data_IF_801105202331
#
_entry.id   IF_801105202331
#
_cell.length_a   1.000
_cell.length_b   1.000
_cell.length_c   1.000
_cell.angle_alpha   90.00
_cell.angle_beta   90.00
_cell.angle_gamma   90.00
#
_symmetry.space_group_name_H-M   'P 1'
#
loop_
_entity.id
_entity.type
_entity.pdbx_description
1 polymer ?
#
# COMPACT_ATOMS: atom_id res chain seq x y z
N UNK A 1 -2.37 -3.38 32.34
CA UNK A 1 -3.25 -3.14 30.76
C UNK A 1 -2.44 -1.99 29.92
N UNK A 2 -1.85 -0.97 30.67
CA UNK A 2 -1.47 0.13 30.03
C UNK A 2 -0.32 0.45 28.61
N UNK A 3 0.54 -1.05 28.74
CA UNK A 3 1.72 -1.00 28.58
C UNK A 3 1.73 -1.59 26.74
N UNK A 4 0.23 -2.70 26.53
CA UNK A 4 -0.17 -3.23 25.31
C UNK A 4 -0.77 -1.84 24.43
N UNK A 5 -1.54 -1.16 25.03
CA UNK A 5 -2.12 -0.09 24.15
C UNK A 5 -1.17 0.83 24.07
N UNK A 6 0.15 1.09 24.84
CA UNK A 6 0.85 2.46 24.54
C UNK A 6 2.22 1.66 23.29
N UNK A 7 2.10 0.93 23.79
CA UNK A 7 3.22 0.10 22.36
C UNK A 7 2.78 0.25 20.92
N UNK A 8 1.20 -0.42 20.77
CA UNK A 8 0.80 -0.04 19.33
C UNK A 8 0.70 1.87 18.80
N UNK A 9 0.20 2.58 19.95
CA UNK A 9 -0.02 3.64 19.46
C UNK A 9 1.11 4.17 19.19
N UNK A 10 1.89 4.04 19.97
CA UNK A 10 3.71 4.41 19.36
C UNK A 10 3.78 4.03 18.51
N UNK A 11 3.82 2.89 17.71
CA UNK A 11 4.31 2.12 16.43
C UNK A 11 3.10 2.91 15.17
N UNK A 12 1.96 3.22 15.28
CA UNK A 12 1.27 4.24 14.87
C UNK A 12 1.58 6.01 14.43
N UNK A 13 2.06 6.14 15.36
CA UNK A 13 2.77 7.33 15.70
C UNK A 13 3.94 7.54 14.68
N UNK A 14 4.98 6.54 15.14
CA UNK A 14 6.24 6.44 14.21
C UNK A 14 6.14 6.07 12.80
N UNK A 15 5.22 5.86 12.29
CA UNK A 15 4.51 5.79 10.96
C UNK A 15 3.61 6.84 10.26
N UNK A 16 2.99 7.54 11.35
CA UNK A 16 2.53 8.92 10.69
C UNK A 16 3.92 9.88 10.28
N UNK A 17 4.62 9.93 11.58
CA UNK A 17 5.48 10.66 11.11
C UNK A 17 6.62 10.66 10.32
N UNK A 18 6.69 9.69 10.05
CA UNK A 18 7.74 9.06 8.71
C UNK A 18 7.21 9.37 7.35
N UNK A 19 5.16 8.77 7.34
CA UNK A 19 4.74 9.32 6.35
C UNK A 19 4.52 11.06 5.97
N UNK A 20 4.72 12.03 6.91
CA UNK A 20 4.67 13.40 6.69
C UNK A 20 6.19 13.75 5.92
N UNK A 21 7.08 12.99 6.02
CA UNK A 21 8.55 13.56 5.67
C UNK A 21 8.99 12.59 4.45
N UNK A 22 8.08 12.12 3.77
CA UNK A 22 8.24 11.32 2.55
C UNK A 22 9.22 11.75 1.55
N UNK A 23 9.51 13.12 1.76
CA UNK A 23 10.84 13.64 0.81
C UNK A 23 12.26 13.08 0.82
N UNK A 24 12.36 12.64 1.95
CA UNK A 24 13.73 11.74 2.29
C UNK A 24 14.02 10.52 2.34
N UNK A 25 14.53 10.01 1.19
CA UNK A 25 14.76 8.86 0.67
C UNK A 25 14.91 7.33 2.12
N UNK A 26 15.43 7.55 2.89
CA UNK A 26 15.85 6.77 4.29
C UNK A 26 14.24 6.96 5.07
N UNK A 27 13.60 7.92 4.91
CA UNK A 27 12.20 7.72 5.58
C UNK A 27 10.80 7.42 4.68
N UNK A 28 11.06 7.27 3.95
CA UNK A 28 10.38 7.00 2.34
C UNK A 28 10.55 5.05 2.58
N UNK A 29 12.04 4.66 2.89
CA UNK A 29 12.08 3.63 2.83
C UNK A 29 11.46 3.09 4.08
N UNK A 30 11.85 3.35 5.48
CA UNK A 30 11.27 3.62 6.31
C UNK A 30 9.37 3.61 6.38
N UNK A 31 9.34 3.31 5.98
CA UNK A 31 7.81 4.16 5.89
C UNK A 31 6.82 2.83 5.05
N UNK A 32 7.69 2.41 3.78
CA UNK A 32 7.29 1.36 3.01
C UNK A 32 7.14 -0.24 3.74
N UNK A 33 8.23 -0.08 4.46
CA UNK A 33 8.67 -1.71 5.34
C UNK A 33 7.37 -1.61 6.54
N UNK A 34 6.98 -0.11 7.21
CA UNK A 34 6.38 -0.33 8.25
C UNK A 34 4.64 -0.05 7.92
N UNK A 35 4.56 0.49 6.93
CA UNK A 35 3.34 0.33 6.19
C UNK A 35 2.42 -0.98 5.99
N UNK A 36 3.05 -1.83 5.70
CA UNK A 36 2.83 -3.44 5.33
C UNK A 36 2.48 -3.61 6.51
N UNK A 37 2.94 -3.51 7.65
CA UNK A 37 2.48 -3.72 9.19
C UNK A 37 1.01 -3.39 9.72
N UNK A 38 0.70 -2.02 8.98
CA UNK A 38 0.19 -1.15 9.09
C UNK A 38 -1.56 -2.00 9.26
N UNK A 39 -2.08 -2.60 8.57
CA UNK A 39 -3.11 -3.09 8.55
C UNK A 39 -3.16 -4.28 9.45
N UNK A 40 -2.15 -5.21 9.66
CA UNK A 40 -1.99 -5.91 11.26
C UNK A 40 -2.39 -5.30 12.19
N UNK A 41 -1.74 -4.06 12.78
CA UNK A 41 -1.37 -3.16 13.58
C UNK A 41 -3.28 -2.80 13.97
N UNK A 42 -3.82 -2.39 12.62
CA UNK A 42 -5.28 -2.15 13.17
C UNK A 42 -6.10 -2.87 13.93
N UNK A 43 -5.98 -4.21 12.92
CA UNK A 43 -6.92 -5.24 13.40
C UNK A 43 -6.94 -5.86 14.99
N UNK A 44 -5.37 -5.76 15.34
CA UNK A 44 -5.05 -6.30 17.04
C UNK A 44 -5.16 -5.21 17.38
N UNK A 45 -5.48 -3.63 17.37
CA UNK A 45 -6.09 -2.70 18.02
C UNK A 45 -7.44 -3.10 18.37
N UNK A 46 -8.30 -3.27 17.27
CA UNK A 46 -9.70 -3.26 16.86
C UNK A 46 -10.15 -4.52 17.78
N UNK A 47 -9.60 -6.15 17.59
CA UNK A 47 -9.58 -6.83 18.35
C UNK A 47 -9.36 -6.70 20.21
N UNK A 48 -8.55 -6.07 20.70
CA UNK A 48 -8.03 -5.51 21.90
C UNK A 48 -8.93 -4.98 22.12
N UNK A 49 -9.58 -3.73 22.09
CA UNK A 49 -10.70 -2.83 22.18
C UNK A 49 -11.89 -3.55 22.55
N UNK A 50 -12.51 -4.55 21.44
CA UNK A 50 -13.41 -5.31 21.60
C UNK A 50 -13.41 -6.15 22.96
N UNK A 51 -12.51 -7.19 22.96
CA UNK A 51 -11.61 -7.42 23.89
C UNK A 51 -11.67 -7.13 25.48
N UNK A 52 -11.46 -5.35 25.53
CA UNK A 52 -11.52 -4.83 26.84
C UNK A 52 -13.23 -4.43 26.49
N UNK A 53 -13.87 -4.19 25.91
CA UNK A 53 -15.33 -3.41 26.15
C UNK A 53 -15.94 -5.00 26.57
N UNK A 54 -16.02 -6.47 26.07
CA UNK A 54 -16.74 -7.19 26.35
C UNK A 54 -16.12 -7.94 27.63
N UNK A 55 -15.14 -7.74 28.18
CA UNK A 55 -14.58 -7.56 29.62
C UNK A 55 -15.05 -6.96 30.48
N UNK A 56 -15.16 -5.65 30.63
CA UNK A 56 -15.74 -4.48 31.17
C UNK A 56 -17.09 -4.58 31.23
N UNK A 57 -17.87 -4.90 30.39
CA UNK A 57 -19.16 -5.44 30.38
C UNK A 57 -19.82 -6.33 31.08
N UNK A 58 -18.85 -7.68 31.00
CA UNK A 58 -19.09 -9.06 32.09
C UNK A 58 -19.18 -8.53 33.24
N UNK A 59 -18.25 -7.90 33.43
CA UNK A 59 -17.96 -7.07 35.17
C UNK A 59 -18.73 -6.16 35.56
N UNK A 60 -19.32 -5.21 35.02
CA UNK A 60 -20.19 -4.52 35.31
C UNK A 60 -21.53 -4.34 34.11
N UNK A 61 -22.44 -4.26 34.18
CA UNK A 61 -23.79 -4.75 33.46
C UNK A 61 -24.55 -3.20 33.12
N UNK A 62 -23.98 -2.00 33.60
CA UNK A 62 -24.14 -0.98 33.28
C UNK A 62 -23.16 0.01 32.61
N UNK A 63 -21.79 -0.66 32.42
CA UNK A 63 -20.68 -0.16 31.30
C UNK A 63 -20.87 0.19 30.64
N UNK A 64 -20.62 1.32 29.70
CA UNK A 64 -20.77 1.71 28.51
C UNK A 64 -19.31 1.61 27.64
N UNK A 65 -19.59 0.92 26.43
CA UNK A 65 -18.06 0.80 25.75
C UNK A 65 -17.84 2.23 25.34
N UNK A 66 -16.59 2.36 25.16
CA UNK A 66 -15.68 3.91 24.70
C UNK A 66 -14.91 2.87 23.82
N UNK A 67 -15.12 3.52 22.58
CA UNK A 67 -14.36 3.84 21.19
C UNK A 67 -13.90 5.10 20.73
N UNK A 68 -13.62 5.79 21.63
CA UNK A 68 -13.07 7.27 21.16
C UNK A 68 -11.59 7.05 20.81
N UNK A 69 -10.79 5.94 21.20
CA UNK A 69 -9.47 5.94 21.05
C UNK A 69 -9.37 5.32 19.75
N UNK A 70 -10.28 4.53 19.09
CA UNK A 70 -10.62 3.61 17.72
C UNK A 70 -10.91 4.46 16.85
N UNK A 71 -11.50 5.92 16.80
CA UNK A 71 -12.05 6.67 16.12
C UNK A 71 -10.36 7.81 15.89
N UNK A 72 -10.03 7.79 17.34
CA UNK A 72 -8.90 8.55 16.71
C UNK A 72 -7.52 8.02 15.88
N UNK A 73 -7.81 6.26 16.37
CA UNK A 73 -6.76 5.54 15.25
C UNK A 73 -6.91 5.52 14.05
N UNK A 74 -8.22 5.27 13.93
CA UNK A 74 -8.89 5.69 12.38
C UNK A 74 -8.33 6.85 11.57
N UNK A 75 -8.86 8.20 12.47
CA UNK A 75 -7.77 8.75 11.67
C UNK A 75 -6.57 9.26 10.99
N UNK A 76 -5.71 8.90 11.88
CA UNK A 76 -4.68 8.41 11.73
C UNK A 76 -4.46 7.75 10.28
N UNK A 77 -4.89 6.63 10.70
CA UNK A 77 -4.87 5.65 10.15
C UNK A 77 -4.98 5.90 8.24
N UNK A 78 -6.57 6.30 8.56
CA UNK A 78 -6.92 7.03 7.03
C UNK A 78 -5.94 7.85 6.37
N UNK A 79 -5.25 9.03 7.22
CA UNK A 79 -4.23 9.78 6.92
C UNK A 79 -3.13 9.07 5.93
N UNK A 80 -2.62 8.09 6.85
CA UNK A 80 -1.35 7.47 6.32
C UNK A 80 -1.55 6.72 4.98
N UNK A 81 -2.91 6.19 5.18
CA UNK A 81 -3.51 5.17 3.63
C UNK A 81 -3.08 6.67 2.50
N UNK A 82 -3.96 7.90 2.82
CA UNK A 82 -3.71 8.67 1.79
C UNK A 82 -2.26 9.09 1.09
N UNK A 83 -1.63 9.43 2.17
CA UNK A 83 0.26 9.19 1.80
C UNK A 83 0.25 8.21 1.01
N UNK A 84 0.17 6.90 1.25
CA UNK A 84 0.65 5.72 0.76
C UNK A 84 0.26 5.32 -0.40
N UNK A 85 -1.00 5.74 -0.71
CA UNK A 85 -1.69 5.77 -2.45
C UNK A 85 -0.63 6.61 -3.33
N UNK A 86 -0.44 8.08 -2.80
CA UNK A 86 0.45 8.74 -3.39
C UNK A 86 1.87 8.73 -3.39
N UNK A 87 2.05 7.90 -2.79
CA UNK A 87 3.65 8.25 -2.48
C UNK A 87 4.03 6.01 -3.04
N UNK A 88 3.54 4.94 -2.87
CA UNK A 88 3.84 3.88 -2.94
C UNK A 88 2.78 3.41 -4.57
N UNK A 89 1.94 3.79 -5.02
CA UNK A 89 0.91 3.83 -5.99
C UNK A 89 1.20 4.27 -7.34
N UNK A 90 1.55 5.74 -7.56
CA UNK A 90 2.22 6.41 -8.15
C UNK A 90 3.32 5.83 -8.83
N UNK A 91 4.18 5.25 -8.57
CA UNK A 91 5.37 4.80 -8.59
C UNK A 91 5.00 3.57 -9.86
N UNK A 92 3.70 3.09 -10.32
CA UNK A 92 3.02 2.25 -10.89
C UNK A 92 2.20 2.53 -12.51
N UNK A 93 2.17 4.25 -12.42
CA UNK A 93 1.40 5.01 -13.19
C UNK A 93 2.03 5.29 -13.99
N UNK A 94 3.02 6.15 -14.16
CA UNK A 94 3.77 7.11 -15.44
C UNK A 94 4.66 6.22 -16.31
N UNK A 95 3.86 5.75 -17.17
CA UNK A 95 4.54 5.54 -18.77
C UNK A 95 3.21 6.06 -19.34
N UNK A 96 3.36 7.30 -20.82
CA UNK A 96 2.67 7.94 -21.36
C UNK A 96 2.11 9.17 -20.91
N UNK A 97 3.36 10.39 -21.66
CA UNK A 97 2.73 11.32 -22.48
C UNK A 97 3.80 11.96 -22.91
N UNK A 98 4.54 11.86 -24.13
CA UNK A 98 5.14 12.70 -24.75
C UNK A 98 5.31 14.07 -24.68
N UNK A 99 6.50 14.82 -25.03
CA UNK A 99 6.79 15.74 -26.01
C UNK A 99 8.14 16.35 -26.13
N UNK A 100 9.63 15.81 -26.73
CA UNK A 100 10.00 17.02 -27.28
C UNK A 100 11.69 17.82 -26.70
N UNK A 101 12.70 16.92 -27.24
CA UNK A 101 14.01 17.40 -27.43
C UNK A 101 14.51 18.06 -26.34
N UNK A 102 15.77 16.85 -26.18
CA UNK A 102 17.50 17.46 -25.69
C UNK A 102 18.19 16.60 -25.49
N UNK A 103 19.12 16.64 -26.43
CA UNK A 103 20.52 15.21 -26.60
C UNK A 103 21.26 15.51 -25.27
N UNK A 104 21.43 13.74 -24.31
CA UNK A 104 22.38 14.14 -24.02
C UNK A 104 22.83 11.76 -23.98
N UNK A 105 24.08 11.93 -24.90
CA UNK A 105 24.46 10.58 -25.26
C UNK A 105 24.67 9.45 -23.82
N UNK A 106 23.50 9.13 -23.50
CA UNK A 106 23.90 7.69 -22.45
C UNK A 106 24.15 6.83 -22.78
N UNK A 107 25.43 5.81 -23.02
CA UNK A 107 25.53 4.79 -23.17
C UNK A 107 24.88 3.56 -22.62
N UNK A 108 24.55 3.29 -24.36
CA UNK A 108 23.19 2.31 -24.75
C UNK A 108 23.93 0.48 -24.32
N UNK A 109 22.93 0.34 -23.18
CA UNK A 109 22.78 -1.15 -22.94
C UNK A 109 22.17 -1.66 -24.18
N UNK A 110 22.83 -2.88 -24.25
CA UNK A 110 22.15 -4.10 -25.63
C UNK A 110 20.96 -4.66 -25.13
N UNK A 111 20.25 -3.78 -25.78
CA UNK A 111 18.58 -4.21 -25.12
C UNK A 111 18.39 -5.38 -26.17
N UNK A 112 17.59 -6.19 -25.61
CA UNK A 112 17.01 -7.34 -26.07
C UNK A 112 16.29 -6.74 -27.65
N UNK A 113 16.74 -7.27 -28.65
CA UNK A 113 15.40 -7.23 -29.64
C UNK A 113 13.89 -7.70 -29.01
N UNK A 114 13.49 -6.16 -29.62
CA UNK A 114 11.76 -6.54 -29.33
C UNK A 114 10.80 -7.56 -30.06
N UNK A 115 10.72 -8.38 -28.89
CA UNK A 115 9.85 -9.80 -29.98
C UNK A 115 8.57 -8.88 -29.82
N UNK A 116 8.18 -8.51 -31.10
CA UNK A 116 7.09 -8.03 -31.45
C UNK A 116 5.79 -9.68 -31.56
N UNK A 117 5.02 -9.04 -30.66
CA UNK A 117 3.90 -10.43 -30.39
C UNK A 117 2.95 -10.18 -31.25
N UNK A 118 2.34 -10.96 -32.14
CA UNK A 118 1.19 -11.18 -32.89
C UNK A 118 -0.18 -10.88 -32.26
N UNK A 119 -0.24 -9.61 -33.06
CA UNK A 119 -2.04 -9.24 -32.31
C UNK A 119 -3.08 -10.02 -33.11
N UNK A 120 -3.47 -11.01 -32.05
CA UNK A 120 -4.53 -11.51 -32.50
C UNK A 120 -5.80 -10.81 -33.21
N UNK A 121 -6.73 -10.32 -34.16
CA UNK A 121 -7.06 -9.32 -34.24
C UNK A 121 -8.86 -9.82 -33.83
N UNK A 122 -9.40 -11.31 -33.69
CA UNK A 122 -10.25 -11.46 -33.61
C UNK A 122 -10.74 -11.94 -34.57
N UNK A 123 -10.05 -12.23 -36.57
CA UNK A 123 -10.86 -12.46 -36.99
C UNK A 123 -10.54 -14.10 -37.39
N UNK A 124 -11.77 -14.54 -37.69
CA UNK A 124 -11.77 -16.45 -37.88
C UNK A 124 -10.77 -16.96 -39.11
N UNK A 125 -10.55 -16.48 -39.51
CA UNK A 125 -9.00 -16.71 -40.68
C UNK A 125 -7.84 -16.84 -40.16
N UNK A 126 -7.65 -15.76 -39.23
CA UNK A 126 -6.37 -15.79 -38.50
C UNK A 126 -6.34 -16.75 -37.21
N UNK A 127 -7.63 -17.33 -37.42
CA UNK A 127 -7.11 -18.25 -36.01
C UNK A 127 -6.75 -19.21 -35.78
N UNK A 128 -6.26 -19.97 -37.12
CA UNK A 128 -5.73 -21.24 -37.60
C UNK A 128 -3.99 -20.61 -37.79
N UNK A 129 -3.50 -19.84 -37.79
CA UNK A 129 -2.13 -18.90 -38.02
C UNK A 129 -1.61 -18.64 -36.05
N UNK A 130 -2.66 -18.47 -35.13
CA UNK A 130 -2.84 -18.30 -33.93
C UNK A 130 -2.73 -20.04 -33.49
N UNK A 131 -3.27 -21.07 -33.40
CA UNK A 131 -2.99 -22.36 -33.08
C UNK A 131 -1.61 -23.03 -33.29
N UNK A 132 -0.94 -22.19 -34.62
CA UNK A 132 0.09 -22.80 -34.80
C UNK A 132 1.83 -22.41 -33.93
N UNK A 133 1.29 -21.10 -33.63
CA UNK A 133 2.50 -20.37 -32.76
C UNK A 133 2.26 -21.50 -30.92
N UNK A 134 1.12 -21.68 -30.49
CA UNK A 134 1.10 -22.16 -28.94
C UNK A 134 1.34 -23.72 -29.09
N UNK A 135 1.39 -24.29 -30.49
CA UNK A 135 1.33 -25.74 -30.19
C UNK A 135 3.25 -25.99 -29.82
N UNK A 136 2.92 -26.30 -28.74
CA UNK A 136 3.99 -26.92 -28.08
C UNK A 136 3.72 -28.51 -28.33
#
# INVERSE_FOLDING_TARGET
MTIILTFDVRRLQNIYDDSRNVDNEMRLNNFRVRYKTLNQTRRDFERIMDQINQLSSEINPNFVPNFDALESFDELYCHIQVVAENVLVADKGEKTRTSIDACVPTRSIPRLPKLELPCFSGDMKDCQFFSNVFKV
#
